data_IF_232961954943
#
_entry.id   IF_232961954943
#
_cell.length_a   1.000
_cell.length_b   1.000
_cell.length_c   1.000
_cell.angle_alpha   90.00
_cell.angle_beta   90.00
_cell.angle_gamma   90.00
#
_symmetry.space_group_name_H-M   'P 1'
#
loop_
_entity.id
_entity.type
_entity.pdbx_description
1 polymer ?
#
# COMPACT_ATOMS: atom_id res chain seq x y z
N UNK A 1 19.52 13.76 11.51
CA UNK A 1 18.20 13.79 11.98
C UNK A 1 16.89 13.25 12.05
N UNK A 2 16.74 12.81 12.93
CA UNK A 2 15.73 11.24 13.50
C UNK A 2 14.69 10.85 12.78
N UNK A 3 13.99 10.48 12.23
CA UNK A 3 12.88 10.42 11.83
C UNK A 3 12.30 9.07 12.35
N UNK A 4 10.99 9.04 12.45
CA UNK A 4 10.45 7.85 12.58
C UNK A 4 9.14 7.21 11.71
N UNK A 5 8.67 6.29 11.34
CA UNK A 5 7.91 5.83 10.48
C UNK A 5 6.70 4.43 11.70
N UNK A 6 5.69 4.91 11.12
CA UNK A 6 4.59 3.48 11.76
C UNK A 6 3.54 3.37 11.14
N UNK A 7 3.62 1.70 10.64
CA UNK A 7 2.34 1.26 9.86
C UNK A 7 1.62 0.54 10.97
N UNK A 8 0.57 0.98 10.79
CA UNK A 8 -0.42 0.48 11.82
C UNK A 8 -1.31 -0.86 10.58
N UNK A 9 -0.63 -2.06 10.66
CA UNK A 9 -1.63 -3.04 9.21
C UNK A 9 -2.58 -4.10 10.19
N UNK A 10 -3.45 -4.78 9.60
CA UNK A 10 -4.34 -5.79 9.81
C UNK A 10 -3.68 -7.04 11.05
N UNK A 11 -2.08 -7.06 10.48
CA UNK A 11 -1.71 -8.28 11.36
C UNK A 11 -0.42 -7.90 11.86
N UNK A 12 -0.15 -6.73 12.13
CA UNK A 12 1.06 -6.30 12.92
C UNK A 12 1.21 -4.65 12.82
N UNK A 13 1.70 -4.21 14.10
CA UNK A 13 2.06 -3.23 13.64
C UNK A 13 3.39 -2.66 13.85
N UNK A 14 3.98 -1.87 12.92
CA UNK A 14 5.54 -1.85 12.68
C UNK A 14 5.62 -0.28 12.86
N UNK A 15 7.28 -0.42 13.86
CA UNK A 15 7.76 1.30 13.88
C UNK A 15 8.77 0.91 13.58
N UNK A 16 9.80 1.93 12.64
CA UNK A 16 10.99 1.76 12.60
C UNK A 16 11.78 3.20 12.97
N UNK A 17 12.96 3.80 13.32
CA UNK A 17 13.74 4.58 13.79
C UNK A 17 14.62 4.36 12.89
N UNK A 18 14.86 5.77 12.30
CA UNK A 18 16.20 6.08 11.54
C UNK A 18 16.89 7.38 11.70
N UNK A 19 18.11 7.39 11.48
CA UNK A 19 18.86 8.77 11.18
C UNK A 19 18.92 8.97 10.21
N UNK A 20 18.89 10.19 9.58
CA UNK A 20 18.69 10.49 8.39
C UNK A 20 20.28 11.60 8.55
N UNK A 21 21.47 11.27 7.50
CA UNK A 21 22.73 11.57 7.47
C UNK A 21 22.47 12.35 6.14
N UNK A 22 22.74 13.69 6.16
CA UNK A 22 23.11 14.29 4.74
C UNK A 22 24.32 13.26 4.00
N UNK A 23 23.72 13.31 2.63
CA UNK A 23 24.41 12.26 1.73
C UNK A 23 25.04 10.92 1.78
N UNK A 24 24.02 10.17 2.51
CA UNK A 24 24.48 8.86 3.01
C UNK A 24 22.99 8.09 3.19
N UNK A 25 23.07 6.94 2.85
CA UNK A 25 21.80 5.66 3.22
C UNK A 25 21.40 6.07 4.52
N UNK A 26 19.63 5.97 5.07
CA UNK A 26 19.37 6.09 6.65
C UNK A 26 20.09 4.87 7.06
N UNK A 27 20.30 4.97 8.23
CA UNK A 27 20.94 4.07 9.63
C UNK A 27 19.43 4.19 10.06
N UNK A 28 19.59 2.24 9.99
CA UNK A 28 18.32 2.35 11.02
C UNK A 28 18.87 2.08 12.44
N UNK A 29 17.78 2.54 13.44
CA UNK A 29 18.34 2.28 14.57
C UNK A 29 17.58 1.48 15.63
N UNK A 30 16.24 1.59 15.13
CA UNK A 30 15.44 0.27 15.52
C UNK A 30 14.10 -0.08 14.50
N UNK A 31 13.71 -1.38 14.36
CA UNK A 31 12.53 -1.93 13.87
C UNK A 31 11.96 -2.64 14.66
N UNK A 32 10.44 -2.56 15.16
CA UNK A 32 10.00 -2.74 15.72
C UNK A 32 8.49 -3.49 15.10
N UNK A 33 8.11 -4.71 14.64
CA UNK A 33 7.17 -5.43 14.63
C UNK A 33 6.47 -6.56 15.56
N UNK A 34 5.00 -5.49 16.05
CA UNK A 34 4.28 -6.51 16.96
C UNK A 34 2.79 -6.81 16.51
N UNK A 35 2.65 -8.45 16.58
CA UNK A 35 1.42 -9.01 15.94
C UNK A 35 0.42 -8.17 16.38
N UNK A 36 -1.04 -7.60 15.57
CA UNK A 36 -1.92 -7.37 16.34
C UNK A 36 -3.17 -8.60 15.38
N UNK A 37 -4.50 -8.28 16.66
CA UNK A 37 -5.43 -8.83 16.01
C UNK A 37 -6.52 -7.63 16.14
N UNK A 38 -6.68 -6.69 16.29
CA UNK A 38 -7.78 -5.56 17.20
C UNK A 38 -7.88 -4.64 15.67
N UNK A 39 -7.47 -5.28 14.60
CA UNK A 39 -7.83 -4.32 13.37
C UNK A 39 -8.70 -5.50 12.51
N UNK A 40 -9.49 -4.65 11.64
CA UNK A 40 -10.24 -5.85 10.90
C UNK A 40 -10.62 -4.78 9.37
N UNK A 41 -9.90 -5.21 8.39
CA UNK A 41 -10.16 -4.31 7.50
C UNK A 41 -10.45 -2.53 7.61
N UNK A 42 -8.96 -2.33 7.86
CA UNK A 42 -8.59 -0.97 8.33
C UNK A 42 -9.82 -0.12 9.37
N UNK A 43 -10.34 -1.09 10.25
CA UNK A 43 -11.06 -0.19 11.10
C UNK A 43 -10.67 -1.37 12.21
N UNK A 44 -10.22 -0.38 13.50
CA UNK A 44 -10.17 -0.69 14.63
C UNK A 44 -11.26 -0.98 15.48
N UNK A 45 -11.28 -3.07 15.67
CA UNK A 45 -12.36 -3.42 16.51
C UNK A 45 -12.35 -2.86 17.77
N UNK A 46 -11.27 -2.41 18.88
CA UNK A 46 -11.10 -1.93 19.85
C UNK A 46 -10.11 -0.57 20.02
N UNK A 47 -10.31 0.23 20.01
CA UNK A 47 -9.64 1.52 20.07
C UNK A 47 -8.47 1.88 21.50
N UNK A 48 -9.01 1.23 22.27
CA UNK A 48 -8.24 0.88 23.74
C UNK A 48 -7.54 0.01 23.51
N UNK A 49 -7.36 -0.99 22.96
CA UNK A 49 -6.29 -2.28 23.19
C UNK A 49 -5.42 -1.08 21.45
N UNK A 50 -6.48 -1.12 20.77
CA UNK A 50 -4.71 -0.46 19.46
C UNK A 50 -4.45 0.45 20.00
N UNK A 51 -4.61 1.45 21.07
CA UNK A 51 -3.36 2.40 22.00
C UNK A 51 -2.97 1.84 22.88
N UNK A 52 -2.75 0.98 23.54
CA UNK A 52 -2.01 0.52 24.02
C UNK A 52 -0.95 -0.45 24.06
N UNK A 53 -1.29 -1.10 22.31
CA UNK A 53 -0.32 -2.10 21.30
C UNK A 53 0.46 -0.70 20.70
N UNK A 54 0.06 0.32 20.38
CA UNK A 54 0.87 1.25 19.70
C UNK A 54 1.80 2.11 20.57
N UNK A 55 1.27 2.17 21.91
CA UNK A 55 2.55 2.54 22.99
C UNK A 55 3.13 1.80 23.05
N UNK A 56 3.29 0.58 23.59
CA UNK A 56 3.66 -0.10 23.78
C UNK A 56 5.35 -0.27 22.50
N UNK A 57 4.91 -0.56 21.31
CA UNK A 57 5.61 -0.40 19.91
C UNK A 57 6.25 0.67 20.41
N UNK A 58 5.98 1.50 20.51
CA UNK A 58 6.56 2.81 20.43
C UNK A 58 7.81 3.17 21.70
N UNK A 59 6.85 2.67 22.59
CA UNK A 59 8.38 2.63 23.88
C UNK A 59 9.32 1.71 23.77
N UNK A 60 9.08 0.59 23.02
CA UNK A 60 9.86 -0.49 22.68
C UNK A 60 10.83 0.01 21.63
N UNK A 61 10.40 0.99 20.36
CA UNK A 61 11.16 1.71 19.52
C UNK A 61 12.05 2.54 20.26
N UNK A 62 11.39 3.46 21.06
CA UNK A 62 12.31 4.47 21.63
C UNK A 62 13.43 3.59 22.64
N UNK A 63 13.36 2.70 23.40
CA UNK A 63 14.29 2.15 24.21
C UNK A 63 15.44 1.49 23.50
N UNK A 64 14.82 0.82 22.05
CA UNK A 64 15.61 0.18 21.29
C UNK A 64 17.06 1.13 20.61
N UNK A 65 16.17 2.25 19.80
CA UNK A 65 17.06 3.25 19.49
C UNK A 65 17.61 4.66 20.46
N UNK A 66 17.38 4.30 21.53
CA UNK A 66 17.91 5.33 22.53
C UNK A 66 17.24 6.29 22.25
N UNK A 67 16.35 7.28 21.74
CA UNK A 67 15.64 8.15 21.08
C UNK A 67 14.12 8.41 22.00
N UNK A 68 13.80 9.53 22.18
CA UNK A 68 12.72 10.47 22.52
C UNK A 68 11.83 10.48 21.14
N UNK A 69 10.67 9.71 21.15
CA UNK A 69 10.00 9.72 20.41
C UNK A 69 8.78 10.38 19.96
N UNK A 70 8.77 11.76 19.46
CA UNK A 70 7.45 13.09 20.18
C UNK A 70 7.00 13.22 18.82
N UNK A 71 7.44 12.56 17.38
CA UNK A 71 6.95 13.09 16.06
C UNK A 71 7.00 11.66 15.04
N UNK A 72 5.94 11.32 14.72
CA UNK A 72 6.24 10.14 13.56
C UNK A 72 5.51 10.80 12.13
N UNK A 73 6.02 9.60 11.31
CA UNK A 73 5.32 9.36 9.93
C UNK A 73 4.70 8.26 10.35
N UNK A 74 2.95 8.60 9.35
CA UNK A 74 2.15 7.71 9.60
C UNK A 74 1.39 7.00 8.46
N UNK A 75 1.71 5.98 8.34
CA UNK A 75 1.19 5.02 6.96
C UNK A 75 -0.17 5.54 7.34
N UNK A 76 -1.39 5.49 5.92
CA UNK A 76 -2.42 5.46 5.68
C UNK A 76 -2.91 4.49 5.07
N UNK A 77 -3.94 3.94 4.91
CA UNK A 77 -4.62 2.58 3.97
C UNK A 77 -5.72 3.32 3.23
N UNK A 78 -5.15 3.07 2.12
CA UNK A 78 -6.21 3.66 0.71
C UNK A 78 -7.41 2.57 0.51
N UNK A 79 -7.68 1.60 0.81
CA UNK A 79 -8.48 1.25 0.38
C UNK A 79 -10.10 1.40 -0.18
N UNK A 80 -10.37 2.53 0.43
CA UNK A 80 -11.56 3.37 0.27
C UNK A 80 -10.83 4.68 -0.15
N UNK A 81 -10.22 4.68 -0.97
CA UNK A 81 -9.82 6.38 -1.55
C UNK A 81 -10.48 6.75 -2.77
N UNK A 82 -10.41 7.43 -3.46
CA UNK A 82 -10.70 8.40 -4.35
C UNK A 82 -9.68 9.21 -5.14
N UNK A 83 -9.31 8.50 -6.31
CA UNK A 83 -8.31 8.98 -7.00
C UNK A 83 -8.69 9.88 -7.96
N UNK A 84 -8.46 10.87 -8.58
CA UNK A 84 -8.42 12.09 -9.56
C UNK A 84 -7.46 12.41 -10.33
N UNK A 85 -8.02 12.26 -11.54
CA UNK A 85 -6.69 13.37 -12.48
C UNK A 85 -6.81 14.26 -13.11
N UNK A 86 -6.92 15.65 -13.21
CA UNK A 86 -7.42 16.43 -13.27
C UNK A 86 -6.31 17.57 -13.98
N UNK A 87 -6.30 18.61 -15.09
CA UNK A 87 -5.82 19.34 -15.89
C UNK A 87 -5.64 20.36 -15.28
N UNK A 88 -5.15 21.65 -15.09
CA UNK A 88 -4.63 22.62 -14.94
C UNK A 88 -3.71 23.50 -16.06
N UNK A 89 -4.81 23.99 -16.89
CA UNK A 89 -4.22 24.84 -18.10
C UNK A 89 -4.32 26.34 -18.10
N UNK A 90 -3.32 27.37 -18.11
CA UNK A 90 -2.81 28.60 -18.63
C UNK A 90 -2.19 29.00 -19.85
N UNK A 91 -2.56 29.90 -20.44
CA UNK A 91 -1.98 30.76 -21.80
C UNK A 91 -0.95 31.52 -21.37
N UNK A 92 0.31 31.30 -21.64
CA UNK A 92 1.32 32.02 -21.41
C UNK A 92 2.13 32.63 -22.78
N UNK A 93 1.83 33.55 -23.40
CA UNK A 93 1.56 33.99 -24.43
C UNK A 93 2.85 34.45 -25.22
N UNK A 94 3.66 33.38 -25.55
CA UNK A 94 4.69 32.95 -26.47
C UNK A 94 6.17 33.25 -25.23
N UNK A 95 5.87 33.29 -24.23
CA UNK A 95 7.27 33.66 -23.22
C UNK A 95 7.47 32.54 -22.90
N UNK A 96 8.63 32.74 -21.96
CA UNK A 96 9.40 31.97 -21.67
C UNK A 96 8.33 31.97 -19.71
N UNK A 97 8.38 30.20 -19.54
CA UNK A 97 7.65 29.71 -18.76
C UNK A 97 8.40 30.02 -17.43
N UNK A 98 8.14 30.37 -16.24
CA UNK A 98 8.92 31.05 -14.97
C UNK A 98 7.88 30.28 -14.15
N UNK A 99 8.38 30.25 -12.07
CA UNK A 99 7.80 29.73 -11.27
C UNK A 99 6.36 30.26 -11.44
N UNK A 100 6.11 31.50 -11.58
CA UNK A 100 4.89 32.60 -11.17
C UNK A 100 3.73 31.71 -12.05
N UNK A 101 4.23 31.02 -13.24
CA UNK A 101 2.75 30.22 -14.16
C UNK A 101 2.55 29.24 -13.65
N UNK A 102 3.56 28.68 -12.86
CA UNK A 102 3.10 27.46 -12.36
C UNK A 102 2.58 27.50 -10.78
N UNK A 103 2.86 28.61 -10.54
CA UNK A 103 1.96 28.89 -9.02
C UNK A 103 0.26 29.17 -9.49
N UNK A 104 0.32 30.21 -10.59
CA UNK A 104 -1.03 30.66 -11.27
C UNK A 104 -2.11 29.17 -11.52
N UNK A 105 -1.30 28.41 -12.21
CA UNK A 105 -1.91 27.12 -12.83
C UNK A 105 -2.34 26.37 -11.40
N UNK A 106 -1.33 26.00 -10.45
CA UNK A 106 -1.74 25.32 -9.14
C UNK A 106 -2.64 26.03 -8.14
N UNK A 107 -2.63 27.05 -8.21
CA UNK A 107 -4.06 28.17 -7.67
C UNK A 107 -5.47 28.05 -8.58
N UNK A 108 -5.17 27.79 -9.70
CA UNK A 108 -6.61 27.05 -10.49
C UNK A 108 -6.81 26.24 -10.29
N UNK A 109 -6.25 25.31 -9.74
CA UNK A 109 -6.52 23.65 -9.82
C UNK A 109 -7.50 23.30 -7.92
N UNK A 110 -7.27 24.38 -7.28
CA UNK A 110 -8.06 24.07 -6.33
C UNK A 110 -9.64 23.59 -6.19
N UNK A 111 -10.29 23.54 -6.98
CA UNK A 111 -11.68 23.60 -7.42
C UNK A 111 -12.27 22.40 -7.10
N UNK A 112 -12.13 21.17 -6.56
CA UNK A 112 -12.28 20.19 -6.03
C UNK A 112 -12.38 19.91 -4.63
N UNK A 113 -12.45 20.49 -3.90
CA UNK A 113 -12.24 20.54 -2.58
C UNK A 113 -13.64 20.06 -1.82
N UNK A 114 -14.72 19.80 -2.55
CA UNK A 114 -16.09 19.65 -2.34
C UNK A 114 -16.58 18.58 -1.95
N UNK A 115 -15.67 17.81 -1.52
CA UNK A 115 -16.16 16.26 -1.48
C UNK A 115 -16.16 15.91 0.25
N UNK A 116 -17.54 16.64 1.06
CA UNK A 116 -17.64 17.14 2.46
C UNK A 116 -16.38 15.96 3.25
N UNK A 117 -16.81 14.87 2.92
CA UNK A 117 -16.71 13.33 4.19
C UNK A 117 -15.34 13.17 3.29
N UNK A 118 -14.27 13.65 2.35
CA UNK A 118 -12.93 13.21 2.28
C UNK A 118 -12.27 14.41 2.67
N UNK A 119 -10.32 13.62 2.32
CA UNK A 119 -9.62 15.37 3.13
C UNK A 119 -8.56 14.16 1.97
N UNK A 120 -7.60 14.79 1.84
CA UNK A 120 -6.82 15.33 0.74
C UNK A 120 -5.47 14.40 1.41
N UNK A 121 -4.98 12.81 0.70
CA UNK A 121 -3.94 12.31 1.52
C UNK A 121 -2.50 12.52 0.44
N UNK A 122 -2.55 13.05 -1.04
CA UNK A 122 -1.89 13.58 -1.89
C UNK A 122 -2.48 14.36 -2.98
N UNK A 123 -1.55 15.42 -3.29
CA UNK A 123 -2.22 16.20 -4.12
C UNK A 123 -0.50 16.86 -5.00
N UNK A 124 -0.51 16.24 -6.46
CA UNK A 124 0.88 16.91 -7.01
C UNK A 124 0.39 16.67 -8.36
N UNK A 125 1.71 17.47 -8.86
CA UNK A 125 1.57 17.21 -10.70
C UNK A 125 2.41 16.31 -10.87
N UNK A 126 1.52 15.67 -11.73
CA UNK A 126 2.22 13.82 -12.39
C UNK A 126 3.16 14.23 -13.85
N UNK A 127 2.41 15.13 -14.57
CA UNK A 127 3.42 15.23 -15.99
C UNK A 127 3.01 17.04 -15.85
N UNK A 128 3.62 17.55 -17.01
CA UNK A 128 3.22 18.72 -18.22
C UNK A 128 3.22 19.07 -19.22
N UNK A 129 2.40 19.34 -19.80
CA UNK A 129 2.30 19.56 -21.35
C UNK A 129 2.59 21.17 -21.99
N UNK A 130 3.51 21.31 -22.66
CA UNK A 130 4.24 22.57 -23.20
C UNK A 130 3.52 22.31 -24.82
N UNK A 131 2.92 23.38 -25.25
CA UNK A 131 2.05 22.95 -26.62
C UNK A 131 1.99 21.69 -26.95
N UNK A 132 0.86 20.73 -26.19
CA UNK A 132 0.79 20.00 -26.44
C UNK A 132 1.19 18.53 -26.42
N UNK A 133 2.48 19.22 -25.86
CA UNK A 133 3.54 17.98 -25.81
C UNK A 133 4.16 17.74 -24.53
N UNK A 134 3.89 16.42 -24.11
CA UNK A 134 4.00 16.24 -22.45
C UNK A 134 5.59 16.21 -22.10
N UNK A 135 5.65 16.55 -20.85
CA UNK A 135 7.47 16.67 -20.16
C UNK A 135 6.77 15.76 -18.80
N UNK A 136 7.85 15.09 -18.16
CA UNK A 136 7.90 14.91 -17.07
C UNK A 136 9.20 15.33 -16.08
N UNK A 137 9.89 16.28 -16.62
CA UNK A 137 10.81 17.07 -16.21
C UNK A 137 10.11 18.82 -15.82
N UNK A 138 10.94 19.76 -14.99
CA UNK A 138 10.14 21.29 -15.00
C UNK A 138 10.48 22.05 -16.24
N UNK A 139 9.03 22.51 -16.30
CA UNK A 139 8.99 23.05 -17.91
C UNK A 139 9.66 24.40 -17.63
N UNK A 140 10.20 25.05 -16.87
CA UNK A 140 10.56 26.41 -16.21
C UNK A 140 11.60 26.60 -17.11
N UNK A 141 11.87 27.51 -18.26
CA UNK A 141 12.55 28.19 -18.67
C UNK A 141 12.79 27.87 -20.32
N UNK A 142 11.24 26.58 -20.41
CA UNK A 142 11.23 26.40 -21.95
C UNK A 142 9.80 27.50 -22.65
N UNK A 143 10.22 27.97 -23.92
CA UNK A 143 9.08 29.25 -24.66
C UNK A 143 8.19 28.12 -24.50
N UNK A 144 6.78 28.83 -24.53
CA UNK A 144 5.19 28.32 -24.75
C UNK A 144 4.36 29.25 -24.60
N UNK A 145 3.29 28.45 -25.74
CA UNK A 145 1.91 29.32 -25.73
C UNK A 145 0.89 28.65 -25.02
N UNK A 146 0.98 27.52 -24.35
CA UNK A 146 -0.15 27.03 -23.61
C UNK A 146 0.92 26.06 -22.89
N UNK A 147 0.87 26.72 -21.24
CA UNK A 147 1.57 25.28 -20.29
C UNK A 147 -0.21 24.78 -19.80
N UNK A 148 -0.26 23.32 -19.82
CA UNK A 148 -1.39 22.49 -18.77
C UNK A 148 -0.31 21.71 -17.89
N UNK A 149 -0.91 21.69 -16.74
CA UNK A 149 -0.11 20.44 -15.79
C UNK A 149 -1.44 19.99 -14.95
N UNK A 150 -0.85 18.26 -15.45
CA UNK A 150 -1.01 17.27 -15.21
C UNK A 150 -1.72 17.12 -13.38
N UNK A 151 -2.46 16.63 -12.82
CA UNK A 151 -2.23 16.60 -11.22
C UNK A 151 -2.87 15.31 -11.09
N UNK A 152 -2.56 14.79 -10.06
CA UNK A 152 -3.03 13.63 -9.68
C UNK A 152 -3.37 13.77 -8.46
N UNK A 153 -4.76 13.74 -7.76
CA UNK A 153 -5.25 13.70 -6.16
C UNK A 153 -5.53 12.28 -5.67
N UNK A 154 -5.49 11.93 -4.29
CA UNK A 154 -5.77 11.24 -3.77
C UNK A 154 -6.32 11.16 -2.78
N UNK A 155 -7.68 11.21 -2.58
CA UNK A 155 -8.58 11.28 -1.08
C UNK A 155 -9.11 10.08 -0.70
N UNK A 156 -9.13 10.58 0.80
CA UNK A 156 -9.26 9.12 1.98
C UNK A 156 -10.92 9.85 2.54
N UNK A 157 -11.31 9.07 3.01
CA UNK A 157 -12.69 9.56 3.98
C UNK A 157 -11.83 9.62 5.05
N UNK A 158 -12.56 11.30 5.78
CA UNK A 158 -11.53 11.95 6.75
C UNK A 158 -11.96 11.22 8.41
N UNK A 159 -13.11 10.06 8.53
CA UNK A 159 -13.05 9.61 9.74
C UNK A 159 -11.90 8.86 10.04
N UNK A 160 -11.36 7.79 8.98
CA UNK A 160 -10.18 7.17 8.22
C UNK A 160 -9.32 8.29 9.51
N UNK A 161 -8.60 9.27 8.60
CA UNK A 161 -7.25 9.90 9.02
C UNK A 161 -7.66 10.51 9.97
N UNK A 162 -9.47 11.05 10.87
CA UNK A 162 -9.55 11.52 12.14
C UNK A 162 -9.15 10.45 13.35
N UNK A 163 -9.67 9.13 12.89
CA UNK A 163 -9.12 7.83 13.60
C UNK A 163 -7.80 8.08 13.80
N UNK A 164 -6.96 7.85 13.11
CA UNK A 164 -5.49 7.74 13.66
C UNK A 164 -5.00 8.94 13.79
N UNK A 165 -5.26 9.69 13.88
CA UNK A 165 -5.03 11.24 14.54
C UNK A 165 -5.23 11.34 15.69
N UNK A 166 -6.39 11.07 15.82
CA UNK A 166 -7.19 11.26 17.68
C UNK A 166 -6.24 10.09 18.17
N UNK A 167 -5.97 8.63 17.94
CA UNK A 167 -4.39 7.62 18.07
C UNK A 167 -3.75 8.43 18.70
N UNK A 168 -2.73 9.18 17.56
CA UNK A 168 -1.76 9.65 18.06
C UNK A 168 -1.59 10.81 19.00
N UNK A 169 -2.31 11.37 18.91
CA UNK A 169 -3.31 13.05 19.58
C UNK A 169 -3.76 12.48 21.17
N UNK A 170 -4.16 11.36 21.75
CA UNK A 170 -4.70 10.82 22.98
C UNK A 170 -3.20 10.32 23.50
N UNK A 171 -1.68 9.66 22.01
CA UNK A 171 -0.51 9.42 22.90
C UNK A 171 0.60 10.23 23.16
N UNK A 172 -0.10 11.93 22.91
CA UNK A 172 0.68 12.70 22.95
C UNK A 172 1.79 13.07 22.13
N UNK A 173 1.66 12.22 20.51
CA UNK A 173 2.66 11.88 19.81
C UNK A 173 2.24 12.83 18.39
N UNK A 174 3.45 13.51 17.40
CA UNK A 174 2.69 14.79 16.61
C UNK A 174 2.63 13.71 15.23
N UNK A 175 2.11 14.01 14.30
CA UNK A 175 2.03 13.54 13.31
C UNK A 175 2.51 14.14 12.42
N UNK A 176 3.83 13.99 11.86
CA UNK A 176 3.96 15.13 11.03
C UNK A 176 3.98 14.89 9.57
N UNK A 177 3.46 13.53 8.97
CA UNK A 177 2.96 13.46 7.67
C UNK A 177 2.35 12.33 7.55
N UNK A 178 1.45 12.06 7.00
CA UNK A 178 0.44 11.14 6.53
C UNK A 178 0.61 10.98 5.35
N UNK A 179 1.19 9.27 4.99
CA UNK A 179 2.13 8.81 3.80
C UNK A 179 0.65 7.47 3.76
N UNK A 180 0.47 7.36 1.62
CA UNK A 180 -0.28 6.23 1.23
C UNK A 180 0.58 4.74 1.89
N UNK A 181 0.25 3.82 2.41
CA UNK A 181 0.66 2.87 2.62
C UNK A 181 1.34 2.12 1.17
N UNK A 182 0.37 2.40 -0.03
CA UNK A 182 1.12 1.65 -1.22
C UNK A 182 2.25 2.46 -1.55
N UNK A 183 2.27 3.90 -1.27
CA UNK A 183 3.44 4.63 -1.41
C UNK A 183 4.53 4.07 -0.98
N UNK A 184 4.46 3.57 0.98
CA UNK A 184 5.61 3.36 1.48
C UNK A 184 6.58 2.14 1.12
N UNK A 185 5.16 1.07 0.93
CA UNK A 185 5.35 0.11 0.17
C UNK A 185 6.29 -0.02 -1.20
N UNK A 186 5.86 0.66 -1.96
CA UNK A 186 6.72 0.75 -3.59
C UNK A 186 8.44 1.52 -3.01
N UNK A 187 8.20 2.57 -2.45
CA UNK A 187 9.81 3.11 -1.85
C UNK A 187 10.93 1.83 -1.42
N UNK A 188 10.01 0.90 -0.27
CA UNK A 188 10.97 0.30 0.37
C UNK A 188 11.94 -0.88 -0.78
N UNK A 189 10.93 -1.16 -1.99
CA UNK A 189 11.67 -1.98 -2.83
C UNK A 189 11.61 -1.64 -4.16
N UNK A 190 10.88 -0.59 -4.77
CA UNK A 190 12.12 -0.07 -6.06
C UNK A 190 13.14 0.83 -6.14
N UNK A 191 13.80 0.42 -6.47
CA UNK A 191 15.19 1.65 -6.59
C UNK A 191 14.94 2.58 -7.75
N UNK A 192 15.63 3.69 -8.04
CA UNK A 192 15.59 4.60 -9.08
C UNK A 192 15.09 4.58 -10.15
N UNK A 193 15.68 3.62 -10.60
CA UNK A 193 15.78 2.89 -12.16
C UNK A 193 14.45 2.31 -12.64
N UNK A 194 14.30 1.47 -11.76
CA UNK A 194 12.25 0.97 -11.62
C UNK A 194 11.53 1.87 -11.65
N UNK A 195 11.45 3.04 -10.94
CA UNK A 195 10.87 4.25 -11.12
C UNK A 195 11.00 4.97 -12.48
N UNK A 196 12.21 5.34 -12.63
CA UNK A 196 12.19 5.99 -13.75
C UNK A 196 11.58 5.48 -15.15
N UNK A 197 12.12 3.70 -14.92
CA UNK A 197 11.74 3.56 -16.49
C UNK A 197 10.47 2.65 -16.54
N UNK A 198 9.56 2.79 -15.00
CA UNK A 198 8.30 2.62 -15.20
C UNK A 198 8.06 1.10 -14.52
N UNK A 199 7.57 1.23 -13.30
CA UNK A 199 7.14 -0.21 -12.28
C UNK A 199 5.72 -0.16 -11.60
N UNK A 200 4.77 -1.13 -11.83
CA UNK A 200 3.90 -1.61 -10.82
C UNK A 200 4.49 -2.34 -10.01
N UNK A 201 4.13 -1.50 -8.46
CA UNK A 201 4.11 -2.42 -7.17
C UNK A 201 3.41 -3.17 -6.71
N UNK A 202 2.84 -4.07 -6.60
CA UNK A 202 1.74 -4.10 -5.80
C UNK A 202 1.80 -4.96 -4.65
N UNK A 203 1.36 -4.72 -3.27
CA UNK A 203 1.34 -4.79 -1.97
C UNK A 203 0.56 -5.68 -1.27
N UNK A 204 0.53 -7.32 -1.29
CA UNK A 204 -0.78 -8.72 -1.24
C UNK A 204 -0.17 -8.14 0.30
N UNK A 205 -0.88 -7.60 1.19
CA UNK A 205 -1.31 -7.66 2.28
C UNK A 205 -2.04 -8.97 3.03
N UNK A 206 -2.87 -8.71 4.32
CA UNK A 206 -3.50 -8.99 5.04
C UNK A 206 -4.84 -8.94 4.79
N UNK A 207 -5.33 -7.66 4.91
CA UNK A 207 -6.47 -7.62 4.56
C UNK A 207 -6.72 -6.67 3.11
N UNK A 208 -6.01 -6.22 2.71
CA UNK A 208 -6.16 -5.63 1.47
C UNK A 208 -4.64 -5.82 0.44
N UNK A 209 -4.86 -6.01 -0.95
CA UNK A 209 -4.03 -5.51 -1.90
C UNK A 209 -3.93 -3.86 -2.18
N UNK A 210 -2.91 -3.26 -2.19
CA UNK A 210 -2.27 -2.19 -2.89
C UNK A 210 -1.64 -1.92 -3.75
N UNK A 211 -1.67 -1.19 -4.74
CA UNK A 211 -1.08 -1.00 -6.07
C UNK A 211 -0.34 0.09 -6.49
N UNK A 212 0.39 0.49 -6.98
CA UNK A 212 1.29 1.76 -7.20
C UNK A 212 2.07 1.76 -8.48
N UNK A 213 1.80 3.00 -9.34
CA UNK A 213 2.53 3.14 -10.44
C UNK A 213 3.27 4.09 -10.66
N UNK A 214 4.61 3.80 -10.92
CA UNK A 214 5.45 4.73 -11.08
C UNK A 214 5.96 5.01 -12.88
N UNK A 215 6.26 6.21 -13.34
CA UNK A 215 7.22 6.18 -14.36
C UNK A 215 7.50 7.63 -14.62
N UNK A 216 8.95 7.59 -14.93
CA UNK A 216 9.82 8.53 -14.96
C UNK A 216 10.04 9.15 -13.77
N UNK A 217 10.32 8.35 -12.94
CA UNK A 217 10.66 8.72 -10.87
C UNK A 217 9.03 9.31 -10.84
N UNK A 218 8.14 9.80 -11.38
CA UNK A 218 6.86 9.67 -11.15
C UNK A 218 5.91 9.11 -10.23
N UNK A 219 5.01 9.42 -9.10
CA UNK A 219 3.90 8.70 -8.95
C UNK A 219 2.54 8.73 -10.04
N UNK A 220 2.46 8.44 -10.94
CA UNK A 220 1.45 7.87 -11.70
C UNK A 220 -0.40 7.58 -10.96
N UNK A 221 -0.25 6.26 -10.08
CA UNK A 221 -1.32 6.12 -9.39
C UNK A 221 -1.06 5.32 -8.05
N UNK A 222 -2.38 5.48 -6.94
CA UNK A 222 -1.81 4.45 -5.97
C UNK A 222 -3.37 4.21 -5.65
N UNK A 223 -3.47 2.89 -5.61
CA UNK A 223 -5.11 2.31 -4.62
C UNK A 223 -4.90 0.88 -3.97
N UNK A 224 -6.25 0.45 -3.91
CA UNK A 224 -5.54 -0.41 -3.12
C UNK A 224 -7.64 -1.40 -3.81
N UNK A 225 -7.39 -2.75 -3.69
CA UNK A 225 -8.31 -3.30 -3.49
C UNK A 225 -9.17 -4.11 -1.51
N UNK A 226 -9.58 -3.96 -1.45
CA UNK A 226 -10.15 -5.20 -0.14
C UNK A 226 -10.33 -6.49 -0.39
N UNK A 227 -9.60 -7.21 -0.51
CA UNK A 227 -8.98 -8.44 -0.91
C UNK A 227 -7.36 -8.55 -0.94
N UNK A 228 -6.96 -9.45 0.29
CA UNK A 228 -5.91 -9.77 0.90
C UNK A 228 -5.43 -11.29 1.06
N UNK A 229 -4.51 -11.56 1.86
CA UNK A 229 -3.89 -13.15 2.10
C UNK A 229 -5.38 -13.50 3.11
N UNK A 230 -5.69 -12.78 3.94
CA UNK A 230 -6.83 -13.72 4.97
C UNK A 230 -7.93 -14.21 3.88
N UNK A 231 -8.37 -13.46 3.14
CA UNK A 231 -9.23 -13.91 2.36
C UNK A 231 -9.04 -15.13 1.70
N UNK A 232 -7.82 -15.60 1.27
CA UNK A 232 -7.52 -16.87 1.23
C UNK A 232 -7.64 -18.16 2.65
N UNK A 233 -7.06 -17.37 3.47
CA UNK A 233 -7.03 -18.71 5.06
C UNK A 233 -8.40 -18.83 4.94
N UNK A 234 -9.28 -17.84 4.70
CA UNK A 234 -10.96 -18.14 5.01
C UNK A 234 -11.59 -18.92 3.67
N UNK A 235 -11.40 -19.14 3.09
CA UNK A 235 -11.45 -19.79 2.00
C UNK A 235 -11.18 -21.21 1.48
N UNK A 236 -9.90 -21.66 2.65
CA UNK A 236 -9.16 -22.66 3.00
C UNK A 236 -10.12 -22.69 4.32
N UNK A 237 -10.33 -22.14 5.23
CA UNK A 237 -10.73 -22.67 6.52
C UNK A 237 -11.92 -23.14 5.99
N UNK A 238 -12.84 -22.61 5.73
CA UNK A 238 -14.71 -22.66 4.90
C UNK A 238 -14.04 -24.20 3.99
N UNK A 239 -13.25 -24.32 2.74
CA UNK A 239 -13.17 -25.06 1.75
C UNK A 239 -13.01 -26.48 2.59
N UNK A 240 -12.51 -26.73 3.50
CA UNK A 240 -11.88 -28.02 4.05
C UNK A 240 -12.23 -28.44 5.44
N UNK A 241 -13.42 -27.46 5.51
CA UNK A 241 -13.62 -27.25 7.15
C UNK A 241 -12.60 -27.41 8.15
N UNK A 242 -11.72 -26.78 8.59
CA UNK A 242 -11.03 -26.52 9.42
C UNK A 242 -10.96 -24.49 10.29
N UNK A 243 -10.02 -24.81 11.46
CA UNK A 243 -10.17 -23.74 12.13
C UNK A 243 -9.20 -22.39 11.21
N UNK A 244 -9.33 -21.18 11.46
CA UNK A 244 -8.24 -20.39 10.76
C UNK A 244 -7.38 -20.63 10.81
N UNK A 245 -6.19 -20.84 12.16
CA UNK A 245 -5.18 -21.28 12.74
C UNK A 245 -4.30 -22.05 11.57
N UNK A 246 -5.39 -23.45 11.25
CA UNK A 246 -5.18 -24.27 10.70
C UNK A 246 -5.12 -23.80 9.25
N UNK A 247 -5.50 -22.99 8.92
CA UNK A 247 -5.55 -22.63 7.85
C UNK A 247 -4.79 -21.97 6.78
N UNK A 248 -4.29 -20.65 7.83
CA UNK A 248 -2.98 -20.13 7.91
C UNK A 248 -1.84 -20.58 7.69
N UNK A 249 -1.54 -22.17 8.90
CA UNK A 249 -0.31 -22.32 8.73
C UNK A 249 -0.52 -23.24 7.33
N UNK A 250 -1.71 -23.79 6.63
CA UNK A 250 -1.29 -25.44 5.66
C UNK A 250 -1.25 -23.67 4.35
N UNK A 251 -1.99 -22.54 4.27
CA UNK A 251 -1.85 -21.92 3.65
C UNK A 251 0.22 -21.50 3.67
N UNK A 252 0.58 -21.53 4.77
CA UNK A 252 2.39 -20.86 4.58
C UNK A 252 3.29 -22.05 4.30
N UNK A 253 2.27 -23.12 4.74
CA UNK A 253 3.52 -24.48 4.63
C UNK A 253 3.43 -25.32 3.02
N UNK A 254 2.04 -24.82 2.72
CA UNK A 254 1.54 -26.24 1.85
C UNK A 254 1.05 -25.33 0.28
N UNK A 255 1.02 -24.17 0.78
CA UNK A 255 -0.15 -23.22 -0.37
C UNK A 255 0.74 -22.79 -1.65
N UNK A 256 0.22 -23.78 -3.38
CA UNK A 256 0.77 -22.67 -3.99
C UNK A 256 -0.48 -22.53 -5.14
N UNK A 257 -0.42 -21.26 -5.71
CA UNK A 257 -0.83 -20.98 -6.73
C UNK A 257 -0.44 -21.88 -8.07
N UNK A 258 0.34 -22.21 -8.04
CA UNK A 258 1.19 -23.35 -9.32
C UNK A 258 0.71 -24.65 -8.98
N UNK A 259 -0.10 -25.39 -10.00
CA UNK A 259 -0.74 -27.15 -9.93
C UNK A 259 0.26 -27.90 -9.89
N UNK A 260 1.14 -28.68 -9.68
CA UNK A 260 1.78 -29.78 -10.01
C UNK A 260 1.18 -31.64 -9.81
N UNK A 261 0.95 -32.17 -10.97
CA UNK A 261 0.94 -33.61 -10.67
C UNK A 261 1.34 -34.17 -8.99
N UNK A 262 2.28 -34.31 -8.66
CA UNK A 262 2.82 -34.82 -7.53
C UNK A 262 2.08 -34.44 -6.31
N UNK A 263 0.99 -33.09 -6.07
CA UNK A 263 0.20 -32.51 -4.98
C UNK A 263 -0.83 -33.23 -5.06
N UNK A 264 -1.17 -34.31 -5.56
CA UNK A 264 -2.45 -35.15 -5.60
C UNK A 264 -2.14 -36.16 -5.18
N UNK A 265 -0.57 -36.93 -4.76
CA UNK A 265 0.19 -37.73 -3.76
C UNK A 265 0.24 -37.52 -2.54
N UNK A 266 0.68 -35.66 -2.54
CA UNK A 266 1.45 -34.77 -1.44
C UNK A 266 -0.11 -35.38 -0.16
N UNK A 267 -0.33 -35.85 0.73
CA UNK A 267 -1.08 -36.07 1.93
C UNK A 267 -0.60 -35.39 2.75
N UNK A 268 -1.76 -34.69 3.51
CA UNK A 268 -1.34 -33.37 4.60
C UNK A 268 -2.41 -33.82 5.77
N UNK A 269 -2.27 -33.86 7.18
CA UNK A 269 -3.25 -34.54 8.11
C UNK A 269 -3.70 -32.78 8.50
N UNK A 270 -4.61 -32.70 8.51
CA UNK A 270 -5.55 -31.61 9.27
C UNK A 270 -6.46 -31.92 10.10
N UNK A 271 -6.97 -30.85 11.54
CA UNK A 271 -7.49 -31.68 12.77
C UNK A 271 -9.14 -31.40 12.03
N UNK A 272 -9.71 -32.02 12.36
CA UNK A 272 -11.14 -31.94 11.98
C UNK A 272 -11.90 -30.52 13.55
N UNK A 273 -12.98 -30.04 12.51
CA UNK A 273 -13.74 -29.48 13.42
C UNK A 273 -15.43 -29.88 13.52
N UNK A 274 -16.08 -29.77 14.55
CA UNK A 274 -15.44 -29.74 16.10
C UNK A 274 -14.53 -30.59 16.52
N UNK A 275 -13.21 -30.04 17.09
CA UNK A 275 -12.27 -30.91 17.51
C UNK A 275 -12.78 -31.61 19.15
N UNK A 276 -13.43 -32.56 18.82
CA UNK A 276 -13.83 -33.95 20.35
C UNK A 276 -12.52 -34.86 19.74
N UNK A 277 -11.78 -34.51 20.84
CA UNK A 277 -10.50 -35.13 21.31
C UNK A 277 -9.53 -36.07 19.83
N UNK A 278 -8.90 -35.12 19.20
CA UNK A 278 -7.32 -35.28 18.30
C UNK A 278 -7.57 -35.89 17.00
N UNK A 279 -9.31 -35.70 16.21
CA UNK A 279 -9.68 -36.25 14.82
C UNK A 279 -8.59 -35.62 13.79
N UNK A 280 -7.79 -36.20 13.01
CA UNK A 280 -7.26 -35.66 11.93
C UNK A 280 -8.07 -36.56 11.03
N UNK A 281 -8.24 -35.83 9.77
CA UNK A 281 -8.14 -36.22 8.46
C UNK A 281 -7.58 -36.01 7.51
N UNK A 282 -7.23 -36.56 6.43
CA UNK A 282 -5.91 -36.40 5.36
C UNK A 282 -7.22 -35.88 4.37
N UNK A 283 -6.03 -34.53 3.28
CA UNK A 283 -6.29 -34.16 2.21
C UNK A 283 -5.52 -34.22 1.42
N UNK A 284 -5.27 -34.25 0.01
CA UNK A 284 -4.41 -33.79 -0.72
C UNK A 284 -3.77 -32.40 -0.75
N UNK A 285 -3.00 -32.24 -1.50
CA UNK A 285 -2.12 -30.56 -1.69
C UNK A 285 -3.11 -29.99 -2.74
N UNK A 286 -3.11 -30.68 -3.46
CA UNK A 286 -4.21 -30.47 -5.14
C UNK A 286 -5.27 -29.85 -4.31
N UNK A 287 -6.11 -30.23 -2.92
CA UNK A 287 -7.37 -29.55 -3.03
C UNK A 287 -6.76 -28.52 -1.53
N UNK A 288 -5.71 -27.80 -1.44
CA UNK A 288 -5.28 -26.36 -0.68
C UNK A 288 -5.32 -25.44 -2.06
N UNK A 289 -4.21 -26.06 -2.90
CA UNK A 289 -3.91 -25.27 -4.56
C UNK A 289 -5.42 -24.64 -4.99
N UNK A 290 -6.18 -25.90 -5.09
CA UNK A 290 -7.69 -25.66 -5.95
C UNK A 290 -8.52 -24.89 -5.39
N UNK A 291 -8.43 -24.42 -3.95
CA UNK A 291 -8.80 -23.41 -3.15
C UNK A 291 -8.06 -21.54 -3.39
N UNK A 292 -6.88 -22.03 -3.70
CA UNK A 292 -6.09 -20.86 -3.35
C UNK A 292 -6.30 -20.04 -4.98
N UNK A 293 -5.63 -20.80 -5.50
CA UNK A 293 -5.63 -20.50 -6.92
C UNK A 293 -6.94 -19.34 -7.42
N UNK A 294 -8.19 -19.78 -7.49
CA UNK A 294 -9.18 -18.51 -7.68
C UNK A 294 -9.28 -17.77 -7.04
N UNK A 295 -8.72 -17.48 -5.84
CA UNK A 295 -9.07 -16.57 -4.79
C UNK A 295 -7.69 -15.39 -5.17
N UNK A 296 -6.41 -15.87 -5.64
CA UNK A 296 -5.22 -15.28 -6.09
C UNK A 296 -5.90 -14.52 -7.36
N UNK A 297 -6.56 -15.53 -8.45
CA UNK A 297 -6.73 -14.94 -9.38
C UNK A 297 -7.94 -13.89 -9.46
N UNK A 298 -8.87 -13.61 -8.27
CA UNK A 298 -9.61 -12.57 -8.73
C UNK A 298 -8.88 -10.95 -8.15
N UNK A 299 -8.15 -11.52 -6.86
CA UNK A 299 -6.73 -10.44 -6.29
C UNK A 299 -6.67 -9.96 -7.26
N UNK A 300 -5.88 -10.73 -8.44
CA UNK A 300 -5.10 -9.48 -9.58
C UNK A 300 -5.94 -9.75 -10.32
N UNK A 301 -7.44 -10.22 -11.18
CA UNK A 301 -8.18 -9.25 -11.96
C UNK A 301 -8.75 -8.07 -11.38
N UNK A 302 -9.00 -8.02 -10.11
CA UNK A 302 -9.31 -6.79 -9.35
C UNK A 302 -8.75 -5.67 -9.41
N UNK A 303 -7.11 -5.57 -9.19
CA UNK A 303 -6.11 -4.91 -9.50
C UNK A 303 -6.34 -4.85 -10.80
N UNK A 304 -6.30 -5.52 -11.98
CA UNK A 304 -5.85 -4.80 -13.11
C UNK A 304 -7.44 -4.65 -13.63
N UNK A 305 -8.42 -3.90 -13.06
CA UNK A 305 -9.30 -3.60 -13.14
C UNK A 305 -8.90 -2.50 -13.07
N UNK A 306 -8.66 -2.06 -11.66
CA UNK A 306 -8.32 -0.70 -11.12
C UNK A 306 -7.28 -0.09 -12.37
N UNK A 307 -6.06 -0.67 -12.95
CA UNK A 307 -5.27 -0.22 -14.11
C UNK A 307 -5.79 0.19 -15.25
N UNK A 308 -6.94 -0.90 -15.47
CA UNK A 308 -7.74 -0.14 -16.91
C UNK A 308 -8.64 0.62 -16.66
N UNK A 309 -9.23 1.12 -15.50
CA UNK A 309 -10.86 2.39 -14.63
C UNK A 309 -9.76 3.07 -15.40
N UNK A 310 -8.31 3.33 -15.13
CA UNK A 310 -7.30 4.26 -15.43
C UNK A 310 -6.58 4.78 -16.70
N UNK A 311 -6.86 3.35 -17.70
CA UNK A 311 -5.80 3.51 -18.90
C UNK A 311 -4.73 3.36 -18.67
N UNK A 312 -4.05 3.02 -17.32
CA UNK A 312 -3.04 2.71 -16.87
C UNK A 312 -2.26 1.29 -17.69
N UNK A 313 -3.04 -0.02 -18.06
CA UNK A 313 -2.75 -1.41 -18.92
C UNK A 313 -2.03 -1.09 -19.93
N UNK A 314 -2.56 0.14 -20.67
CA UNK A 314 -1.93 0.91 -22.19
C UNK A 314 -0.30 1.61 -22.12
N UNK A 315 -0.27 1.91 -20.96
CA UNK A 315 1.37 2.17 -20.65
C UNK A 315 2.50 1.37 -20.59
N UNK A 316 3.53 1.72 -21.00
CA UNK A 316 4.83 0.41 -21.78
C UNK A 316 5.67 0.29 -20.43
N UNK A 317 5.03 -0.05 -19.37
CA UNK A 317 5.90 -0.40 -17.73
C UNK A 317 6.02 -1.94 -18.00
N UNK A 318 7.25 -2.08 -17.65
CA UNK A 318 8.11 -3.16 -18.08
C UNK A 318 8.10 -4.21 -16.48
N UNK A 319 8.34 -3.51 -15.43
CA UNK A 319 8.70 -4.21 -14.49
C UNK A 319 6.94 -4.51 -13.41
N UNK A 320 6.74 -5.36 -13.04
CA UNK A 320 5.85 -5.78 -12.26
C UNK A 320 6.55 -6.14 -11.05
N UNK A 321 6.31 -5.55 -9.65
CA UNK A 321 7.19 -5.80 -8.58
C UNK A 321 6.53 -6.44 -6.90
N UNK A 322 6.15 -7.66 -6.81
CA UNK A 322 5.34 -8.31 -5.56
C UNK A 322 6.43 -7.88 -4.30
N UNK A 323 4.95 -7.37 -3.16
CA UNK A 323 5.38 -7.01 -2.21
C UNK A 323 4.76 -7.29 -0.99
N UNK A 324 4.81 -7.36 0.75
CA UNK A 324 3.64 -7.90 1.32
C UNK A 324 3.85 -9.18 1.55
N UNK A 325 3.25 -9.83 2.55
CA UNK A 325 3.23 -10.88 3.41
C UNK A 325 2.38 -11.97 2.26
N UNK A 326 1.59 -12.05 1.59
CA UNK A 326 0.94 -12.37 0.73
C UNK A 326 1.94 -12.56 -0.64
N UNK A 327 2.67 -11.85 -1.40
CA UNK A 327 4.02 -11.94 -2.09
C UNK A 327 5.36 -13.46 -2.23
N UNK A 328 4.88 -13.99 -0.58
CA UNK A 328 5.43 -15.22 -0.35
C UNK A 328 4.84 -16.63 -0.69
N UNK A 329 3.27 -16.82 -1.07
CA UNK A 329 2.61 -17.56 -1.92
C UNK A 329 3.50 -18.34 -2.70
N UNK A 330 3.77 -19.22 -2.99
CA UNK A 330 4.61 -20.35 -3.86
C UNK A 330 4.18 -19.96 -4.98
N UNK A 331 4.48 -19.72 -6.09
CA UNK A 331 4.53 -19.80 -7.55
C UNK A 331 3.80 -18.25 -7.83
N UNK A 332 3.69 -17.02 -7.16
CA UNK A 332 3.11 -15.89 -7.34
C UNK A 332 3.84 -15.36 -8.26
N UNK A 333 4.46 -15.18 -8.29
CA UNK A 333 5.54 -14.49 -8.89
C UNK A 333 5.55 -14.81 -10.85
N UNK A 334 5.76 -16.63 -10.38
CA UNK A 334 5.42 -17.28 -11.82
C UNK A 334 4.71 -17.34 -12.50
N UNK A 335 3.13 -16.79 -11.72
CA UNK A 335 1.74 -17.08 -12.20
C UNK A 335 1.33 -15.66 -12.85
#
# INVERSE_FOLDING_TARGET
MIKVGVDIGNSKISCVVSDLQKNSLPKILSFINYPTSNINKNAFINFQLIKDEVRHVITLAAKDSQTEIKSINLNIPVTDSISFFYDSKIEIENELIMDLHLKKAINQSDFFDNLINYEILMNYIASYEVDNKKLFGNPVGNFAKILNLNFYKLMVKKNLINTFKNLFYDLQIHVEQLVPTPLSSALAVLNVDDRDLGAICIDLGEASTSLVVFEHEKLLFADAVSIGSKNITNDIARGISTTKESAERLKTLYGSVLSSPSDEHEIIEIPILPSEFGQFKQINRSTINNIIKPRVEETLELVWQKLRQYNLHKRKIKNLVLTGGGSQLEGIADY
#
